data_IF_218923197205
#
_entry.id   IF_218923197205
#
_cell.length_a   1.000
_cell.length_b   1.000
_cell.length_c   1.000
_cell.angle_alpha   90.00
_cell.angle_beta   90.00
_cell.angle_gamma   90.00
#
_symmetry.space_group_name_H-M   'P 1'
#
loop_
_entity.id
_entity.type
_entity.pdbx_description
1 polymer ?
#
# COMPACT_ATOMS: atom_id res chain seq x y z
N UNK A 1 49.13 -8.27 21.98
CA UNK A 1 47.39 -8.36 21.83
C UNK A 1 46.91 -7.16 20.88
N UNK A 2 46.30 -7.68 20.38
CA UNK A 2 45.73 -6.38 19.05
C UNK A 2 44.66 -6.32 19.49
N UNK A 3 44.20 -4.86 20.06
CA UNK A 3 43.09 -3.97 20.27
C UNK A 3 41.90 -3.90 19.19
N UNK A 4 40.71 -5.15 18.99
CA UNK A 4 40.04 -5.08 17.88
C UNK A 4 39.19 -3.88 17.95
N UNK A 5 39.31 -3.20 17.03
CA UNK A 5 38.37 -1.62 16.86
C UNK A 5 36.90 -2.49 16.43
N UNK A 6 35.71 -2.11 17.28
CA UNK A 6 34.42 -2.03 16.92
C UNK A 6 33.95 -1.71 16.26
N UNK A 7 33.82 -0.77 15.36
CA UNK A 7 33.21 0.15 14.37
C UNK A 7 31.43 0.16 14.88
N UNK A 8 31.06 0.60 16.05
CA UNK A 8 29.22 0.11 16.65
C UNK A 8 28.06 1.18 15.29
N UNK A 9 28.64 1.08 14.28
CA UNK A 9 27.68 0.94 13.06
C UNK A 9 26.50 0.34 12.44
N UNK A 10 26.57 -0.50 13.86
CA UNK A 10 25.97 -1.92 13.85
C UNK A 10 24.41 -1.30 14.81
N UNK A 11 24.60 -0.17 15.65
CA UNK A 11 23.68 -0.44 16.73
C UNK A 11 22.27 0.66 16.10
N UNK A 12 22.21 0.57 15.09
CA UNK A 12 21.23 1.47 14.11
C UNK A 12 19.95 0.29 13.47
N UNK A 13 19.46 -0.50 14.13
CA UNK A 13 18.95 -1.31 14.13
C UNK A 13 18.02 -1.45 15.18
N UNK A 14 16.91 -0.43 15.02
CA UNK A 14 15.22 -0.71 15.35
C UNK A 14 14.03 0.46 14.75
N UNK A 15 14.39 1.57 14.11
CA UNK A 15 13.32 2.06 14.04
C UNK A 15 13.33 2.54 11.91
N UNK A 16 12.95 1.35 11.10
CA UNK A 16 11.97 1.73 10.65
C UNK A 16 11.10 3.10 10.31
N UNK A 17 11.70 3.91 10.19
CA UNK A 17 10.82 4.86 10.48
C UNK A 17 10.42 5.21 9.01
N UNK A 18 8.82 5.33 9.02
CA UNK A 18 8.13 5.59 7.33
C UNK A 18 8.59 6.76 6.65
N UNK A 19 9.16 6.59 5.68
CA UNK A 19 9.34 8.15 4.58
C UNK A 19 8.64 9.03 4.35
N UNK A 20 8.86 10.59 5.48
CA UNK A 20 8.10 11.54 6.00
C UNK A 20 8.16 11.66 4.63
N UNK A 21 6.77 11.68 3.68
CA UNK A 21 6.12 12.20 2.23
C UNK A 21 6.12 10.76 1.62
N UNK A 22 5.45 9.79 1.97
CA UNK A 22 5.21 8.89 1.27
C UNK A 22 3.73 8.83 1.59
N UNK A 23 2.94 9.06 0.53
CA UNK A 23 1.44 9.33 0.44
C UNK A 23 0.91 7.56 0.74
N UNK A 24 0.49 7.66 1.42
CA UNK A 24 -0.35 6.38 2.11
C UNK A 24 -0.86 5.26 0.61
N UNK A 25 -0.24 3.99 1.03
CA UNK A 25 -0.47 3.10 -0.35
C UNK A 25 -1.57 2.46 -0.05
N UNK A 26 -2.61 2.89 -0.71
CA UNK A 26 -3.72 2.00 -0.82
C UNK A 26 -4.62 0.66 -1.19
N UNK A 27 -4.29 -0.02 -0.56
CA UNK A 27 -4.49 -1.84 -0.52
C UNK A 27 -5.49 -1.81 -0.15
N UNK A 28 -6.39 -2.74 -1.13
CA UNK A 28 -7.83 -3.04 -1.39
C UNK A 28 -7.50 -4.64 -1.49
N UNK A 29 -8.70 -5.37 -1.13
CA UNK A 29 -9.56 -6.38 -1.48
C UNK A 29 -10.28 -5.86 -3.27
N UNK A 30 -9.72 -6.76 -4.47
CA UNK A 30 -10.98 -7.00 -5.35
C UNK A 30 -12.05 -7.69 -4.51
N UNK A 31 -12.95 -7.19 -5.43
CA UNK A 31 -14.37 -7.27 -4.59
C UNK A 31 -14.77 -8.32 -5.77
N UNK A 32 -14.39 -9.31 -6.66
CA UNK A 32 -14.67 -10.58 -7.55
C UNK A 32 -13.19 -11.24 -7.76
N UNK A 33 -11.88 -11.26 -7.14
CA UNK A 33 -11.17 -12.53 -6.50
C UNK A 33 -10.76 -12.58 -5.41
N UNK A 34 -11.33 -11.55 -4.63
CA UNK A 34 -10.65 -11.52 -3.32
C UNK A 34 -9.05 -11.06 -3.16
N UNK A 35 -8.34 -10.81 -4.42
CA UNK A 35 -6.74 -10.49 -4.51
C UNK A 35 -6.55 -8.97 -4.00
N UNK A 36 -5.78 -9.32 -2.94
CA UNK A 36 -5.09 -7.21 -2.56
C UNK A 36 -4.57 -6.83 -3.88
N UNK A 37 -5.37 -5.46 -3.79
CA UNK A 37 -4.58 -4.94 -5.60
C UNK A 37 -4.45 -3.45 -4.74
N UNK A 38 -3.18 -2.56 -5.43
CA UNK A 38 -2.70 -1.59 -4.68
C UNK A 38 -3.12 -0.80 -5.66
N UNK A 39 -4.63 0.67 -4.99
CA UNK A 39 -5.01 1.49 -5.99
C UNK A 39 -3.82 2.33 -6.11
N UNK A 40 -2.78 2.86 -5.19
CA UNK A 40 -2.00 4.20 -5.29
C UNK A 40 -2.16 5.89 -5.26
N UNK A 41 -1.67 6.10 -4.99
CA UNK A 41 -2.10 7.35 -4.01
C UNK A 41 -3.02 8.39 -5.23
N UNK A 42 -2.85 8.12 -6.48
CA UNK A 42 -4.15 8.90 -7.46
C UNK A 42 -4.95 8.98 -7.46
N UNK A 43 -5.68 7.67 -6.78
CA UNK A 43 -6.94 7.17 -7.34
C UNK A 43 -8.54 7.89 -6.62
N UNK A 44 -9.09 8.38 -7.69
CA UNK A 44 -10.12 8.85 -6.98
C UNK A 44 -11.12 8.49 -6.51
N UNK A 45 -12.31 8.85 -5.57
CA UNK A 45 -13.34 8.23 -5.38
C UNK A 45 -14.24 8.54 -6.42
N UNK A 46 -15.22 7.34 -7.19
CA UNK A 46 -15.99 7.47 -8.05
C UNK A 46 -15.35 6.92 -9.55
N UNK A 47 -13.95 6.73 -9.42
CA UNK A 47 -13.67 6.49 -10.53
C UNK A 47 -13.47 4.82 -10.76
N UNK A 48 -13.57 4.25 -11.99
CA UNK A 48 -13.17 2.93 -12.32
C UNK A 48 -11.94 2.29 -11.86
N UNK A 49 -11.58 1.32 -11.61
CA UNK A 49 -10.53 0.42 -11.24
C UNK A 49 -10.82 -0.80 -12.33
N UNK A 50 -9.99 -1.19 -12.67
CA UNK A 50 -9.95 -2.60 -13.15
C UNK A 50 -8.64 -3.48 -12.64
N UNK A 51 -9.13 -4.63 -11.99
CA UNK A 51 -8.34 -5.51 -11.38
C UNK A 51 -7.37 -6.15 -12.64
N UNK A 52 -6.10 -5.98 -13.05
CA UNK A 52 -5.05 -6.40 -13.59
C UNK A 52 -5.00 -7.92 -13.62
N UNK A 53 -5.25 -8.37 -12.72
CA UNK A 53 -5.36 -9.87 -12.43
C UNK A 53 -7.07 -10.53 -13.07
N UNK A 54 -8.08 -10.39 -12.79
CA UNK A 54 -9.16 -11.21 -13.31
C UNK A 54 -9.93 -10.02 -14.22
N UNK A 55 -9.42 -8.65 -13.96
CA UNK A 55 -10.03 -7.76 -15.82
C UNK A 55 -11.82 -7.64 -15.07
N UNK A 56 -11.70 -7.45 -13.80
CA UNK A 56 -13.56 -6.91 -13.23
C UNK A 56 -13.28 -5.77 -12.50
N UNK A 57 -14.20 -5.14 -13.30
CA UNK A 57 -14.38 -3.47 -12.99
C UNK A 57 -15.16 -3.60 -11.83
N UNK A 58 -13.94 -2.33 -11.20
CA UNK A 58 -14.93 -1.72 -9.73
C UNK A 58 -14.89 -0.59 -9.90
N UNK A 59 -15.77 0.26 -8.69
CA UNK A 59 -15.81 1.68 -8.41
C UNK A 59 -15.25 1.84 -6.98
N UNK A 60 -14.60 3.04 -6.95
CA UNK A 60 -13.46 3.46 -5.85
C UNK A 60 -14.20 3.76 -4.93
N UNK A 61 -14.31 4.00 -4.28
CA UNK A 61 -15.38 3.84 -2.61
C UNK A 61 -14.85 5.51 -1.97
N UNK A 62 -15.11 6.57 -1.52
CA UNK A 62 -14.11 7.74 -0.68
C UNK A 62 -14.29 7.13 0.54
N UNK A 63 -12.31 7.68 0.62
CA UNK A 63 -12.04 7.14 2.72
C UNK A 63 -12.35 8.13 3.42
N UNK A 64 -13.77 7.69 3.74
CA UNK A 64 -13.99 8.22 4.78
C UNK A 64 -13.74 7.47 5.93
N UNK A 65 -13.66 5.76 5.81
CA UNK A 65 -13.29 5.18 7.12
C UNK A 65 -12.05 3.84 6.33
N UNK A 66 -11.68 3.88 5.32
CA UNK A 66 -11.22 3.13 4.19
C UNK A 66 -11.62 2.96 3.22
N UNK A 67 -10.62 3.28 1.95
CA UNK A 67 -10.53 3.27 0.70
C UNK A 67 -11.57 1.53 0.16
N UNK A 68 -12.33 1.64 -0.68
CA UNK A 68 -13.03 0.60 -0.93
C UNK A 68 -13.13 0.38 -2.10
N UNK A 69 -13.73 -0.87 -2.60
CA UNK A 69 -13.85 -1.39 -4.33
C UNK A 69 -15.04 -2.06 -3.87
N UNK A 70 -16.04 -1.18 -4.76
CA UNK A 70 -17.33 -1.93 -5.13
C UNK A 70 -17.50 -2.61 -6.28
N UNK A 71 -18.06 -3.43 -6.99
CA UNK A 71 -18.17 -4.23 -8.37
C UNK A 71 -19.28 -3.66 -8.96
N UNK A 72 -18.69 -2.92 -10.59
CA UNK A 72 -19.87 -2.42 -11.27
C UNK A 72 -20.35 -3.23 -12.26
N UNK A 73 -21.40 -3.41 -12.45
CA UNK A 73 -22.08 -4.33 -12.88
C UNK A 73 -22.33 -3.94 -14.74
#
# INVERSE_FOLDING_TARGET
MAKKKFDPLWEIVDEKVALQGAEPDVDVPCPHCNVTVHLGSAVKAGERFACGLCGGVSEVLPASAGAGLKPVG
#
